data_IF_296415802139
#
_entry.id   IF_296415802139
#
_cell.length_a   1.000
_cell.length_b   1.000
_cell.length_c   1.000
_cell.angle_alpha   90.00
_cell.angle_beta   90.00
_cell.angle_gamma   90.00
#
_symmetry.space_group_name_H-M   'P 1'
#
loop_
_entity.id
_entity.type
_entity.pdbx_description
1 polymer ?
#
# COMPACT_ATOMS: atom_id res chain seq x y z
N UNK A 1 -19.67 0.30 -1.74
CA UNK A 1 -19.00 -0.14 -2.98
C UNK A 1 -18.07 -1.32 -3.06
N UNK A 2 -17.13 -1.24 -2.60
CA UNK A 2 -16.21 -2.25 -2.25
C UNK A 2 -16.76 -3.75 -1.91
N UNK A 3 -17.21 -3.90 -0.67
CA UNK A 3 -18.16 -4.85 -0.13
C UNK A 3 -19.28 -5.51 -1.27
N UNK A 4 -20.11 -4.49 -1.91
CA UNK A 4 -21.00 -4.67 -2.84
C UNK A 4 -20.36 -6.01 -3.73
N UNK A 5 -19.37 -5.04 -4.69
CA UNK A 5 -18.99 -5.69 -5.94
C UNK A 5 -18.46 -7.04 -5.15
N UNK A 6 -17.64 -7.04 -4.44
CA UNK A 6 -16.90 -8.37 -3.87
C UNK A 6 -18.42 -9.46 -3.83
N UNK A 7 -19.82 -9.18 -3.01
CA UNK A 7 -20.66 -9.97 -2.94
C UNK A 7 -21.34 -10.45 -4.53
N UNK A 8 -21.60 -9.41 -5.05
CA UNK A 8 -21.93 -9.64 -6.82
C UNK A 8 -20.99 -10.40 -7.52
N UNK A 9 -19.90 -10.49 -6.86
CA UNK A 9 -19.40 -11.30 -8.31
C UNK A 9 -18.74 -12.72 -7.22
N UNK A 10 -19.23 -13.23 -6.03
CA UNK A 10 -19.29 -13.97 -5.23
C UNK A 10 -17.62 -14.60 -4.60
N UNK A 11 -17.56 -13.31 -4.57
CA UNK A 11 -15.73 -13.37 -3.92
C UNK A 11 -15.60 -13.07 -2.04
N UNK A 12 -15.29 -14.20 -2.12
CA UNK A 12 -15.16 -14.45 -0.54
C UNK A 12 -14.03 -14.25 0.51
N UNK A 13 -12.91 -14.53 -0.48
CA UNK A 13 -11.64 -14.16 0.15
C UNK A 13 -11.10 -12.70 0.11
N UNK A 14 -12.07 -11.70 0.14
CA UNK A 14 -11.76 -10.21 0.37
C UNK A 14 -11.65 -9.47 1.38
N UNK A 15 -11.21 -9.12 2.41
CA UNK A 15 -11.10 -8.44 3.72
C UNK A 15 -11.11 -6.97 2.98
N UNK A 16 -11.93 -5.72 3.46
CA UNK A 16 -12.15 -4.29 2.99
C UNK A 16 -11.86 -3.93 4.46
N UNK A 17 -10.69 -3.13 4.74
CA UNK A 17 -10.21 -2.04 5.52
C UNK A 17 -10.39 -0.92 5.43
N UNK A 18 -11.30 0.27 5.90
CA UNK A 18 -11.01 1.59 6.03
C UNK A 18 -9.55 1.83 7.09
N UNK A 19 -8.77 2.97 6.11
CA UNK A 19 -7.82 3.50 7.01
C UNK A 19 -7.32 4.62 6.36
N UNK A 20 -6.53 6.05 7.19
CA UNK A 20 -6.19 6.95 6.56
C UNK A 20 -4.48 7.31 6.42
N UNK A 21 -3.81 6.30 5.21
CA UNK A 21 -3.07 6.34 4.79
C UNK A 21 -2.02 8.55 5.01
N UNK A 22 -2.39 8.85 5.50
CA UNK A 22 -1.70 10.42 5.68
C UNK A 22 -1.64 9.97 7.72
N UNK A 23 -2.24 9.45 8.29
CA UNK A 23 -2.60 8.88 9.02
C UNK A 23 -1.43 7.70 9.95
N UNK A 24 -0.44 7.60 9.40
CA UNK A 24 0.42 5.93 9.40
C UNK A 24 1.01 6.69 10.79
N UNK A 25 0.98 6.19 11.90
CA UNK A 25 1.78 6.22 13.21
C UNK A 25 2.04 4.58 13.24
N UNK A 26 2.35 4.51 14.71
CA UNK A 26 2.76 3.29 15.53
C UNK A 26 2.01 2.04 14.93
N UNK A 27 1.29 2.32 15.53
CA UNK A 27 -0.39 1.03 15.36
C UNK A 27 -1.17 1.33 13.92
N UNK A 28 -0.65 1.82 13.22
CA UNK A 28 -1.02 1.91 11.78
C UNK A 28 -0.41 0.37 11.31
N UNK A 29 -1.18 -0.49 11.16
CA UNK A 29 -1.19 -1.61 10.45
C UNK A 29 -1.30 -2.95 11.51
N UNK A 30 -0.91 -2.62 13.10
CA UNK A 30 -0.68 -3.76 14.05
C UNK A 30 -2.27 -5.17 13.76
N UNK A 31 -3.08 -4.52 12.88
CA UNK A 31 -4.52 -5.17 12.38
C UNK A 31 -4.09 -5.81 11.22
N UNK A 32 -3.25 -5.14 10.34
CA UNK A 32 -2.90 -5.77 9.05
C UNK A 32 -2.25 -7.50 8.92
N UNK A 33 -2.64 -8.48 7.74
CA UNK A 33 -1.81 -9.56 7.92
C UNK A 33 -0.38 -9.38 7.68
N UNK A 34 0.22 -9.91 7.48
CA UNK A 34 1.73 -9.99 7.43
C UNK A 34 1.49 -11.13 5.70
N UNK A 35 1.47 -9.56 4.57
CA UNK A 35 1.31 -9.90 3.09
C UNK A 35 2.73 -10.32 2.42
N UNK A 36 2.34 -11.57 1.76
CA UNK A 36 3.86 -12.12 0.52
C UNK A 36 3.79 -10.90 -0.71
N UNK A 37 2.91 -10.18 -0.58
CA UNK A 37 2.77 -9.18 -2.18
C UNK A 37 1.98 -7.69 -1.36
N UNK A 38 2.45 -6.95 -1.82
CA UNK A 38 1.74 -5.39 -1.92
C UNK A 38 1.09 -5.02 -3.11
N UNK A 39 0.35 -4.71 -3.29
CA UNK A 39 -0.04 -3.81 -4.66
C UNK A 39 -0.47 -2.72 -3.90
N UNK A 40 0.22 -1.21 -4.70
CA UNK A 40 -0.26 0.05 -4.29
C UNK A 40 -0.05 1.25 -5.81
N UNK A 41 -1.42 1.87 -5.99
CA UNK A 41 -1.71 2.37 -6.72
C UNK A 41 -1.34 4.14 -6.00
N UNK A 42 -0.48 4.60 -6.36
CA UNK A 42 -0.50 6.33 -5.17
C UNK A 42 -1.21 6.91 -6.29
N UNK A 43 -1.81 8.31 -5.68
CA UNK A 43 -2.26 9.74 -6.64
C UNK A 43 -0.65 9.91 -6.86
N UNK A 44 -1.03 10.90 -8.10
CA UNK A 44 0.18 11.53 -9.20
C UNK A 44 1.48 12.07 -8.12
N UNK A 45 1.46 12.82 -6.88
CA UNK A 45 2.36 13.41 -5.95
C UNK A 45 3.15 11.83 -5.47
N UNK A 46 2.29 10.66 -5.51
CA UNK A 46 3.95 9.78 -4.95
C UNK A 46 3.01 9.23 -3.80
N UNK A 47 3.82 8.60 -3.02
CA UNK A 47 3.17 8.14 -1.57
C UNK A 47 4.26 9.05 -0.70
N UNK A 48 2.99 9.61 0.67
CA UNK A 48 4.00 10.55 1.60
C UNK A 48 5.20 9.50 2.05
N UNK A 49 6.10 9.64 2.59
CA UNK A 49 7.43 9.58 3.05
C UNK A 49 7.08 8.49 4.72
N UNK A 50 6.64 8.68 5.52
CA UNK A 50 5.47 7.72 6.52
C UNK A 50 4.84 6.49 6.21
N UNK A 51 4.30 6.53 4.63
CA UNK A 51 3.68 5.18 4.54
C UNK A 51 5.20 4.27 4.02
N UNK A 52 6.15 5.31 2.80
CA UNK A 52 6.98 3.99 2.35
C UNK A 52 7.84 3.59 3.50
N UNK A 53 7.92 4.07 4.47
CA UNK A 53 8.40 3.33 5.85
C UNK A 53 7.58 2.52 6.16
N UNK A 54 6.39 2.97 6.81
CA UNK A 54 5.33 1.46 6.84
C UNK A 54 5.67 0.25 5.80
N UNK A 55 5.73 0.46 4.60
CA UNK A 55 5.74 -0.64 3.85
C UNK A 55 7.10 -1.57 3.71
N UNK A 56 7.96 -0.90 4.13
CA UNK A 56 9.34 -1.63 4.87
C UNK A 56 9.18 -2.09 5.72
N UNK A 57 8.95 -1.82 6.78
CA UNK A 57 8.27 -2.71 7.99
C UNK A 57 7.59 -3.55 7.99
N UNK A 58 6.73 -3.98 6.73
CA UNK A 58 5.65 -4.60 6.50
C UNK A 58 6.20 -6.08 6.17
N UNK A 59 7.79 -5.79 5.70
CA UNK A 59 8.31 -6.30 4.78
C UNK A 59 8.06 -8.31 4.08
N UNK A 60 6.73 -7.18 3.11
CA UNK A 60 6.46 -7.87 1.85
C UNK A 60 7.63 -8.85 0.71
N UNK A 61 7.34 -9.80 0.55
CA UNK A 61 8.49 -10.28 -0.44
C UNK A 61 8.58 -9.47 -1.84
N UNK A 62 7.48 -9.43 -2.26
CA UNK A 62 7.06 -7.84 -3.66
C UNK A 62 6.46 -7.07 -3.32
N UNK A 63 6.62 -5.64 -3.71
CA UNK A 63 6.02 -4.62 -3.48
C UNK A 63 5.74 -4.38 -5.56
N UNK A 64 4.68 -4.23 -5.63
CA UNK A 64 4.12 -4.29 -7.26
C UNK A 64 3.72 -2.35 -7.51
N UNK A 65 4.45 -1.62 -7.67
CA UNK A 65 3.81 -0.02 -7.45
C UNK A 65 3.33 0.35 -9.07
N UNK A 66 2.20 0.75 -9.24
CA UNK A 66 1.73 1.33 -10.52
C UNK A 66 1.62 2.82 -10.46
N UNK A 67 1.96 3.41 -11.12
CA UNK A 67 2.04 4.71 -10.80
C UNK A 67 1.78 5.53 -12.75
N UNK A 68 1.08 6.44 -12.31
CA UNK A 68 0.75 7.68 -13.62
C UNK A 68 1.83 8.46 -13.78
N UNK A 69 2.84 8.79 -12.92
CA UNK A 69 4.10 10.04 -12.83
C UNK A 69 5.24 9.00 -12.64
N UNK A 70 5.94 9.20 -13.94
CA UNK A 70 7.35 8.35 -13.97
C UNK A 70 8.73 9.07 -12.44
N UNK A 71 7.99 10.19 -12.53
CA UNK A 71 9.30 11.21 -11.78
C UNK A 71 9.02 10.61 -10.26
N UNK A 72 7.43 11.17 -9.76
CA UNK A 72 7.52 10.54 -8.21
C UNK A 72 7.55 8.71 -8.03
N UNK A 73 7.41 8.44 -9.22
CA UNK A 73 8.08 6.76 -9.00
C UNK A 73 9.08 6.42 -8.70
N UNK A 74 9.49 7.48 -9.77
CA UNK A 74 11.12 6.94 -9.22
C UNK A 74 12.11 7.39 -7.98
N UNK A 75 11.57 8.42 -7.45
CA UNK A 75 11.48 8.86 -6.01
C UNK A 75 11.60 7.87 -5.08
N UNK A 76 10.25 7.49 -5.20
CA UNK A 76 9.22 6.68 -4.10
C UNK A 76 9.86 4.89 -4.49
N UNK A 77 9.81 4.55 -5.63
CA UNK A 77 11.22 3.52 -5.77
C UNK A 77 12.49 3.68 -5.21
N UNK A 78 13.10 4.45 -5.16
CA UNK A 78 14.38 4.87 -4.67
C UNK A 78 14.71 4.11 -3.25
N UNK A 79 13.53 5.21 -2.20
CA UNK A 79 13.15 4.70 -0.87
C UNK A 79 13.08 3.47 -0.64
N UNK A 80 11.83 2.60 -1.55
CA UNK A 80 11.98 1.43 -1.65
C UNK A 80 12.92 -0.02 -1.50
N UNK A 81 14.02 0.73 -2.56
CA UNK A 81 15.11 0.13 -2.95
C UNK A 81 16.15 0.19 -1.79
N UNK A 82 16.37 0.92 -1.80
CA UNK A 82 17.77 1.95 -1.19
C UNK A 82 17.34 1.95 0.11
N UNK A 83 16.45 1.85 0.96
CA UNK A 83 16.04 2.72 2.30
C UNK A 83 15.51 4.36 2.51
N UNK A 84 15.65 4.37 3.68
CA UNK A 84 15.82 6.19 3.57
C UNK A 84 17.57 6.07 4.37
#
# INVERSE_FOLDING_TARGET
MLVENAARNGIQNAKFIQGDLNKVGEDFGNAFPHPDIVITDPNRPGMHTKLIRFLLKLQARRIIYVSCNPATCARDLDYLCHGF
#
